data_IF_894368523715
#
_entry.id   IF_894368523715
#
_cell.length_a   1.000
_cell.length_b   1.000
_cell.length_c   1.000
_cell.angle_alpha   90.00
_cell.angle_beta   90.00
_cell.angle_gamma   90.00
#
_symmetry.space_group_name_H-M   'P 1'
#
loop_
_entity.id
_entity.type
_entity.pdbx_description
1 polymer ?
#
# COMPACT_ATOMS: atom_id res chain seq x y z
N UNK A 1 -0.06 25.04 -27.97
CA UNK A 1 0.61 24.64 -26.47
C UNK A 1 0.74 25.10 -25.68
N UNK A 2 0.07 24.37 -24.02
CA UNK A 2 0.19 25.11 -22.71
C UNK A 2 1.06 24.76 -21.99
N UNK A 3 0.69 25.53 -21.35
CA UNK A 3 1.99 25.89 -20.20
C UNK A 3 2.64 24.87 -19.60
N UNK A 4 3.94 24.59 -18.97
CA UNK A 4 4.71 23.67 -17.95
C UNK A 4 3.77 24.39 -16.95
N UNK A 5 3.41 23.07 -15.16
CA UNK A 5 2.98 23.50 -14.61
C UNK A 5 4.83 23.61 -13.54
N UNK A 6 4.67 24.29 -13.07
CA UNK A 6 6.00 24.89 -12.04
C UNK A 6 5.49 24.47 -10.84
N UNK A 7 4.69 23.92 -10.20
CA UNK A 7 4.24 23.70 -8.97
C UNK A 7 3.18 22.53 -9.08
N UNK A 8 3.05 21.61 -8.26
CA UNK A 8 2.05 20.05 -8.17
C UNK A 8 0.74 21.11 -8.80
N UNK A 9 0.00 19.69 -9.50
CA UNK A 9 -1.12 20.24 -9.83
C UNK A 9 -2.58 19.40 -8.65
N UNK A 10 -3.34 20.13 -8.15
CA UNK A 10 -4.05 19.48 -7.43
C UNK A 10 -5.29 19.07 -8.29
N UNK A 11 -5.56 17.84 -8.41
CA UNK A 11 -7.10 16.81 -8.58
C UNK A 11 -7.95 16.54 -7.90
N UNK A 12 -9.06 15.68 -8.21
CA UNK A 12 -9.86 15.06 -7.18
C UNK A 12 -10.22 13.62 -8.29
N UNK A 13 -9.90 12.84 -7.03
CA UNK A 13 -10.40 11.26 -6.93
C UNK A 13 -11.31 11.26 -6.23
N UNK A 14 -12.67 10.44 -6.27
CA UNK A 14 -14.08 10.42 -5.78
C UNK A 14 -14.25 11.07 -4.49
N UNK A 15 -13.63 12.43 -4.89
CA UNK A 15 -13.94 13.81 -4.13
C UNK A 15 -12.71 13.95 -2.66
N UNK A 16 -11.66 12.88 -3.29
CA UNK A 16 -10.43 13.24 -2.44
C UNK A 16 -9.64 14.46 -3.08
N UNK A 17 -9.15 15.06 -2.68
CA UNK A 17 -7.85 15.80 -2.88
C UNK A 17 -6.53 15.32 -3.44
N UNK A 18 -5.71 15.44 -4.16
CA UNK A 18 -4.44 15.14 -4.36
C UNK A 18 -3.58 15.98 -5.35
N UNK A 19 -2.40 16.51 -4.92
CA UNK A 19 -1.68 17.44 -5.33
C UNK A 19 -0.33 16.87 -5.83
N UNK A 20 0.01 16.47 -6.90
CA UNK A 20 0.94 16.13 -7.87
C UNK A 20 1.73 16.68 -8.64
N UNK A 21 2.93 16.48 -8.82
CA UNK A 21 3.78 16.81 -9.61
C UNK A 21 3.90 15.62 -10.61
N UNK A 22 3.53 16.50 -11.73
CA UNK A 22 3.23 15.88 -13.15
C UNK A 22 4.58 16.47 -14.06
N UNK A 23 5.48 16.86 -13.22
CA UNK A 23 6.70 16.89 -14.22
C UNK A 23 7.97 15.85 -13.71
N UNK A 24 8.06 15.89 -12.27
CA UNK A 24 9.12 14.95 -12.02
C UNK A 24 8.72 13.60 -10.90
N UNK A 25 7.70 13.52 -10.81
CA UNK A 25 6.91 12.12 -10.05
C UNK A 25 6.46 11.22 -11.24
N UNK A 26 6.62 10.36 -10.23
CA UNK A 26 6.58 8.57 -10.90
C UNK A 26 5.56 8.40 -11.99
N UNK A 27 5.58 7.96 -12.82
CA UNK A 27 4.16 8.34 -13.89
C UNK A 27 3.79 8.95 -14.46
N UNK A 28 3.01 9.33 -13.67
CA UNK A 28 2.25 11.12 -14.12
C UNK A 28 1.76 12.02 -12.60
N UNK A 29 3.11 11.44 -11.94
CA UNK A 29 3.11 11.71 -10.20
C UNK A 29 1.96 11.18 -9.64
N UNK A 30 1.21 10.36 -10.24
CA UNK A 30 0.24 9.39 -9.64
C UNK A 30 -0.52 8.02 -9.97
N UNK A 31 -0.70 7.03 -9.14
CA UNK A 31 -1.14 5.22 -9.88
C UNK A 31 -2.38 5.51 -9.72
N UNK A 32 -3.25 5.84 -10.70
CA UNK A 32 -4.63 5.82 -10.96
C UNK A 32 -5.51 4.52 -11.32
N UNK A 33 -4.58 3.49 -11.32
CA UNK A 33 -5.17 2.07 -11.42
C UNK A 33 -5.66 1.76 -9.90
N UNK A 34 -4.86 2.41 -9.08
CA UNK A 34 -5.61 1.81 -7.88
C UNK A 34 -6.36 2.79 -7.09
N UNK A 35 -7.08 3.55 -7.74
CA UNK A 35 -8.57 3.84 -7.85
C UNK A 35 -9.21 3.09 -6.32
N UNK A 36 -9.85 2.23 -7.27
CA UNK A 36 -10.64 1.49 -6.73
C UNK A 36 -10.54 0.33 -5.39
N UNK A 37 -8.85 0.36 -5.56
CA UNK A 37 -8.62 -0.46 -4.27
C UNK A 37 -8.38 0.59 -3.16
N UNK A 38 -7.70 2.17 -3.19
CA UNK A 38 -7.85 3.18 -1.90
C UNK A 38 -9.16 3.34 -1.71
N UNK A 39 -10.26 3.03 -2.49
CA UNK A 39 -11.99 3.22 -1.94
C UNK A 39 -12.48 2.12 -0.73
N UNK A 40 -11.71 0.56 -1.32
CA UNK A 40 -11.78 0.01 -0.70
C UNK A 40 -11.41 -0.39 0.89
N UNK A 41 -9.88 0.84 0.88
CA UNK A 41 -8.84 0.63 1.61
C UNK A 41 -9.87 1.62 2.98
N UNK A 42 -10.51 2.89 2.12
CA UNK A 42 -11.04 3.80 3.04
C UNK A 42 -12.43 2.73 3.45
N UNK A 43 -13.59 2.41 3.17
CA UNK A 43 -14.60 1.41 3.36
C UNK A 43 -13.80 0.32 5.21
N UNK A 44 -12.65 -0.05 4.70
CA UNK A 44 -11.97 -0.93 5.64
C UNK A 44 -10.95 -0.21 6.74
N UNK A 45 -10.96 1.56 6.57
CA UNK A 45 -10.39 2.08 7.87
C UNK A 45 -10.98 2.05 8.95
N UNK A 46 -12.47 2.16 8.90
CA UNK A 46 -12.63 2.98 10.24
C UNK A 46 -12.28 2.15 11.66
N UNK A 47 -11.83 3.56 12.64
CA UNK A 47 -11.49 2.56 13.89
C UNK A 47 -9.96 2.02 14.00
N UNK A 48 -9.49 1.68 13.12
CA UNK A 48 -8.33 0.95 12.55
C UNK A 48 -6.73 1.53 12.70
N UNK A 49 -5.91 1.03 13.16
CA UNK A 49 -4.27 1.69 13.13
C UNK A 49 -4.27 1.01 11.50
N UNK A 50 -3.58 1.96 10.46
CA UNK A 50 -3.31 1.10 9.35
C UNK A 50 -1.89 1.79 9.15
N UNK A 51 -1.15 0.51 8.57
CA UNK A 51 0.41 0.85 7.85
C UNK A 51 0.27 0.45 6.24
N UNK A 52 0.98 1.69 5.82
CA UNK A 52 0.91 1.80 3.96
C UNK A 52 2.16 1.61 4.34
N UNK A 53 2.72 0.27 3.21
CA UNK A 53 4.09 0.04 3.02
C UNK A 53 4.30 0.61 1.44
N UNK A 54 5.82 0.84 1.15
CA UNK A 54 5.58 1.62 -0.37
C UNK A 54 4.75 2.68 -0.12
N UNK A 55 4.21 3.31 0.81
CA UNK A 55 3.04 4.22 0.78
C UNK A 55 3.49 5.66 -0.30
N UNK A 56 4.32 5.81 -1.06
CA UNK A 56 4.75 6.90 -2.08
C UNK A 56 3.99 8.61 -1.63
N UNK A 57 3.30 8.98 -2.09
CA UNK A 57 2.36 10.16 -1.88
C UNK A 57 1.29 10.02 -0.88
N UNK A 58 0.79 8.74 -0.46
CA UNK A 58 0.31 9.29 0.47
C UNK A 58 -1.35 7.93 0.26
N UNK A 59 -1.73 7.66 -1.09
CA UNK A 59 -2.65 7.28 -1.56
C UNK A 59 -3.75 6.92 -0.64
N UNK A 60 -3.00 5.68 -0.43
CA UNK A 60 -3.45 4.82 0.48
C UNK A 60 -3.77 5.47 1.80
N UNK A 61 -3.29 5.99 2.45
CA UNK A 61 -2.93 6.55 3.93
C UNK A 61 -4.11 7.37 3.86
N UNK A 62 -4.17 8.61 2.91
CA UNK A 62 -5.27 9.67 3.11
C UNK A 62 -6.39 8.73 3.08
N UNK A 63 -7.21 7.68 2.13
CA UNK A 63 -8.25 7.29 2.26
C UNK A 63 -8.34 6.31 3.08
N UNK A 64 -7.39 5.98 3.85
CA UNK A 64 -7.59 5.52 5.67
C UNK A 64 -8.13 6.43 6.15
N UNK A 65 -6.94 7.44 6.00
CA UNK A 65 -7.61 8.85 7.12
C UNK A 65 -9.16 9.19 7.02
N UNK A 66 -9.93 9.65 5.88
CA UNK A 66 -11.04 9.82 5.42
C UNK A 66 -11.72 8.84 5.64
N UNK A 67 -11.20 6.94 5.60
CA UNK A 67 -12.22 6.02 6.22
C UNK A 67 -12.47 6.25 7.66
N UNK A 68 -11.36 6.93 8.71
CA UNK A 68 -12.02 7.26 10.12
C UNK A 68 -10.90 6.33 10.44
N UNK A 69 -9.71 5.89 10.27
CA UNK A 69 -8.48 5.37 10.91
C UNK A 69 -8.47 6.25 11.86
N UNK A 70 -7.62 5.54 12.90
CA UNK A 70 -7.93 6.05 14.41
C UNK A 70 -5.78 6.27 14.02
N UNK A 71 -4.89 5.78 13.43
CA UNK A 71 -3.84 5.90 13.35
C UNK A 71 -3.58 5.62 11.89
N UNK A 72 -2.77 6.13 10.92
CA UNK A 72 -2.17 5.78 10.01
C UNK A 72 -0.41 5.47 9.82
N UNK A 73 0.34 5.02 9.65
CA UNK A 73 1.56 4.89 9.14
C UNK A 73 1.67 4.79 7.89
N UNK A 74 3.07 5.70 7.34
CA UNK A 74 3.00 5.26 5.80
C UNK A 74 4.79 5.39 5.96
N UNK A 75 5.12 4.47 5.39
CA UNK A 75 6.35 3.91 5.12
C UNK A 75 6.71 3.62 3.95
N UNK A 76 7.93 4.73 3.58
CA UNK A 76 8.52 4.77 2.36
C UNK A 76 10.08 4.97 2.17
N UNK A 77 10.76 4.65 1.05
CA UNK A 77 12.51 4.76 1.28
C UNK A 77 12.82 6.48 1.12
N UNK A 78 11.88 7.14 -0.17
CA UNK A 78 11.77 8.28 0.02
C UNK A 78 11.46 9.35 0.61
N UNK A 79 12.11 10.62 1.48
CA UNK A 79 11.88 11.63 1.85
C UNK A 79 11.24 12.64 1.22
N UNK A 80 11.41 12.95 0.17
CA UNK A 80 10.26 13.60 -0.91
C UNK A 80 8.88 13.39 -0.97
N UNK A 81 8.66 11.92 -1.38
CA UNK A 81 7.47 11.33 -1.65
C UNK A 81 6.64 11.29 -0.41
N UNK A 82 7.42 11.11 1.20
CA UNK A 82 6.45 11.37 2.37
C UNK A 82 6.26 12.41 2.80
N UNK A 83 7.11 13.91 2.28
CA UNK A 83 6.35 14.94 2.30
C UNK A 83 5.42 15.31 1.55
N UNK A 84 5.72 14.91 0.28
CA UNK A 84 4.28 15.40 -0.77
C UNK A 84 2.91 14.46 -0.16
N UNK A 85 3.29 13.11 0.87
CA UNK A 85 2.17 12.64 1.73
C UNK A 85 1.44 13.55 2.81
N UNK A 86 2.26 14.01 3.77
CA UNK A 86 2.20 15.06 4.60
C UNK A 86 1.19 16.14 4.59
N UNK A 87 1.70 16.61 2.90
CA UNK A 87 0.75 17.80 2.00
C UNK A 87 -0.12 17.00 1.67
N UNK A 88 -0.66 16.13 1.14
CA UNK A 88 -1.80 15.57 0.51
C UNK A 88 -2.51 15.41 2.01
N UNK A 89 -1.93 15.11 3.19
CA UNK A 89 -3.06 14.32 4.29
C UNK A 89 -3.71 15.71 5.17
N UNK A 90 -2.86 16.87 4.95
CA UNK A 90 -3.45 18.62 5.52
C UNK A 90 -4.45 18.77 4.17
N UNK A 91 -4.24 18.54 2.75
CA UNK A 91 -4.55 18.76 1.45
C UNK A 91 -6.34 18.07 2.24
N UNK A 92 -6.55 17.28 2.71
CA UNK A 92 -7.95 16.76 2.92
C UNK A 92 -8.31 16.90 4.31
N UNK A 93 -7.84 18.02 4.88
CA UNK A 93 -8.16 18.68 6.65
C UNK A 93 -8.14 17.25 7.46
N UNK A 94 -7.17 16.14 7.12
CA UNK A 94 -6.66 15.37 8.29
C UNK A 94 -6.04 15.87 9.36
N UNK A 95 -6.31 15.51 10.44
CA UNK A 95 -5.77 15.79 11.56
C UNK A 95 -3.94 15.07 11.78
N UNK A 96 -3.44 15.67 11.90
CA UNK A 96 -1.96 15.33 11.76
C UNK A 96 -1.32 14.60 12.79
N UNK A 97 -1.96 14.87 13.86
CA UNK A 97 -1.28 13.60 14.87
C UNK A 97 -1.68 12.28 15.03
N UNK A 98 -2.81 11.84 13.81
CA UNK A 98 -2.94 10.57 13.27
C UNK A 98 -2.24 10.13 12.17
N UNK A 99 -1.51 11.07 11.45
CA UNK A 99 -0.24 10.36 10.41
C UNK A 99 1.30 10.19 10.79
N UNK A 100 1.83 9.82 11.17
CA UNK A 100 3.17 8.70 11.01
C UNK A 100 3.86 8.74 9.45
N UNK A 101 4.74 9.30 9.21
CA UNK A 101 5.26 9.22 8.13
C UNK A 101 6.80 8.55 8.59
N UNK A 102 7.24 7.31 8.03
CA UNK A 102 8.96 6.71 8.49
C UNK A 102 9.67 6.73 6.79
N UNK A 103 10.74 7.04 6.93
CA UNK A 103 11.71 7.54 5.81
C UNK A 103 12.43 5.86 6.33
N UNK A 104 11.93 4.72 5.84
CA UNK A 104 12.09 3.66 5.89
C UNK A 104 12.52 2.53 4.78
N UNK A 105 13.85 1.83 4.81
CA UNK A 105 13.39 0.51 4.32
C UNK A 105 12.08 -0.36 4.64
N UNK A 106 11.32 -0.98 3.72
CA UNK A 106 10.17 -1.37 4.42
C UNK A 106 10.54 -2.85 4.87
N UNK A 107 11.53 -3.48 4.67
CA UNK A 107 11.76 -5.04 5.12
C UNK A 107 13.07 -4.21 6.77
N UNK A 108 13.74 -3.42 6.80
CA UNK A 108 13.76 -3.13 8.15
C UNK A 108 13.07 -2.18 8.71
N UNK A 109 11.95 -1.55 8.51
CA UNK A 109 10.80 -0.91 9.06
C UNK A 109 10.18 -2.21 10.03
N UNK A 110 9.63 -3.28 9.49
CA UNK A 110 9.16 -3.94 9.48
C UNK A 110 9.86 -5.15 10.53
N UNK A 111 11.50 -5.38 10.72
CA UNK A 111 11.71 -6.00 11.06
C UNK A 111 12.06 -5.30 12.62
N UNK A 112 11.95 -4.00 12.90
CA UNK A 112 12.15 -3.24 14.14
C UNK A 112 10.47 -2.96 14.44
N UNK A 113 9.50 -3.01 13.81
CA UNK A 113 8.46 -3.30 13.93
C UNK A 113 8.19 -4.19 15.26
N UNK A 114 8.34 -5.53 14.22
CA UNK A 114 7.85 -6.80 14.79
C UNK A 114 8.93 -6.83 16.50
N UNK A 115 10.45 -6.60 16.44
CA UNK A 115 11.22 -6.68 17.52
C UNK A 115 10.19 -6.04 18.86
N UNK A 116 9.81 -4.64 17.93
CA UNK A 116 9.74 -3.90 19.39
C UNK A 116 7.74 -3.81 19.56
N UNK A 117 7.44 -5.04 19.31
CA UNK A 117 6.09 -5.61 19.12
C UNK A 117 4.77 -4.76 18.53
N UNK A 118 5.16 -3.44 17.88
CA UNK A 118 4.19 -2.61 17.32
C UNK A 118 3.24 -3.30 15.95
N UNK A 119 1.97 -3.39 16.19
CA UNK A 119 0.89 -4.29 15.39
C UNK A 119 0.14 -3.06 14.72
N UNK A 120 -0.50 -3.24 13.77
CA UNK A 120 -1.37 -2.53 13.10
C UNK A 120 -2.79 -4.41 12.30
N UNK A 121 -3.90 -3.03 12.23
CA UNK A 121 -5.11 -3.48 12.62
C UNK A 121 -5.29 -3.79 10.37
N UNK A 122 -4.84 -3.08 9.85
CA UNK A 122 -4.55 -2.89 8.40
C UNK A 122 -3.67 -2.78 8.00
N UNK A 123 -2.95 -3.94 7.21
CA UNK A 123 -1.35 -3.53 6.39
C UNK A 123 -1.65 -3.61 4.90
N UNK A 124 -1.12 -2.13 4.33
CA UNK A 124 -1.01 -2.21 2.99
C UNK A 124 0.16 -2.65 2.37
N UNK A 125 0.27 -3.53 1.32
CA UNK A 125 1.95 -3.70 0.92
C UNK A 125 1.05 -3.69 -0.65
N UNK A 126 2.03 -2.60 -1.09
CA UNK A 126 2.04 -2.21 -2.37
C UNK A 126 3.56 -1.89 -3.12
N UNK A 127 4.53 -2.98 -3.64
CA UNK A 127 5.58 -2.98 -3.81
C UNK A 127 6.21 -2.20 -5.31
N UNK A 128 6.95 -2.20 -5.03
CA UNK A 128 7.23 -1.84 -7.28
C UNK A 128 7.63 -3.48 -8.06
N UNK A 129 7.66 -3.67 -8.96
CA UNK A 129 7.62 -4.50 -9.56
C UNK A 129 9.18 -5.33 -9.32
N UNK A 130 8.89 -6.62 -8.71
CA UNK A 130 10.19 -7.47 -8.29
C UNK A 130 10.04 -7.92 -9.66
N UNK A 131 9.93 -8.32 -10.56
CA UNK A 131 9.93 -8.77 -11.57
C UNK A 131 10.07 -8.17 -12.92
N UNK A 132 11.33 -7.73 -13.15
CA UNK A 132 11.66 -6.77 -14.41
C UNK A 132 11.56 -7.50 -15.85
N UNK A 133 11.61 -8.97 -15.71
CA UNK A 133 11.73 -9.77 -16.99
C UNK A 133 11.12 -11.20 -16.52
N UNK A 134 10.95 -12.35 -17.31
CA UNK A 134 10.30 -13.69 -17.59
C UNK A 134 11.11 -14.14 -16.43
N UNK A 135 12.47 -14.66 -16.61
CA UNK A 135 13.73 -14.98 -15.98
C UNK A 135 13.60 -14.69 -14.19
N UNK A 136 13.09 -13.25 -13.75
CA UNK A 136 13.39 -12.89 -12.67
C UNK A 136 12.21 -13.27 -12.06
N UNK A 137 11.08 -13.89 -12.36
CA UNK A 137 10.03 -14.53 -11.73
C UNK A 137 9.78 -15.54 -10.47
N UNK A 138 10.53 -16.21 -9.95
CA UNK A 138 10.67 -17.40 -9.35
C UNK A 138 11.60 -16.00 -8.27
N UNK A 139 12.62 -15.96 -8.36
CA UNK A 139 12.96 -14.16 -7.77
C UNK A 139 11.88 -13.29 -7.19
N UNK A 140 10.95 -12.85 -7.70
CA UNK A 140 9.83 -12.53 -7.18
C UNK A 140 9.33 -13.11 -6.73
N UNK A 141 8.68 -14.38 -6.99
CA UNK A 141 7.59 -14.82 -6.20
C UNK A 141 8.51 -14.88 -4.49
N UNK A 142 9.85 -15.36 -3.89
CA UNK A 142 10.18 -15.65 -3.48
C UNK A 142 10.58 -14.45 -2.60
N UNK A 143 10.56 -13.00 -3.13
CA UNK A 143 10.78 -11.71 -2.70
C UNK A 143 9.22 -11.41 -2.00
N UNK A 144 8.00 -11.56 -2.99
CA UNK A 144 6.80 -11.52 -2.45
C UNK A 144 6.11 -12.74 -1.34
N UNK A 145 6.53 -13.76 -0.76
CA UNK A 145 6.31 -14.40 0.03
C UNK A 145 7.25 -13.77 1.69
N UNK A 146 8.63 -13.60 1.10
CA UNK A 146 9.27 -13.04 2.38
C UNK A 146 8.94 -11.31 2.96
N UNK A 147 8.54 -10.35 1.90
CA UNK A 147 7.35 -9.58 2.31
C UNK A 147 6.00 -9.73 3.32
N UNK A 148 5.17 -10.36 2.50
CA UNK A 148 4.30 -11.14 3.18
C UNK A 148 4.61 -11.47 4.08
N UNK A 149 5.39 -12.37 4.54
CA UNK A 149 5.40 -12.99 5.67
C UNK A 149 6.04 -12.09 6.96
N UNK A 150 6.92 -10.99 6.89
CA UNK A 150 7.12 -10.13 7.31
C UNK A 150 5.77 -8.97 7.64
N UNK A 151 5.17 -8.58 6.62
CA UNK A 151 4.18 -7.75 7.02
C UNK A 151 2.68 -8.37 7.61
N UNK A 152 2.68 -9.95 7.43
CA UNK A 152 1.66 -10.50 8.61
C UNK A 152 2.09 -10.96 9.71
N UNK A 153 3.84 -10.64 9.90
CA UNK A 153 4.00 -11.14 11.64
C UNK A 153 3.97 -9.58 12.15
N UNK A 154 3.76 -8.57 11.68
CA UNK A 154 3.38 -6.73 12.51
C UNK A 154 1.41 -6.71 12.02
N UNK A 155 0.93 -7.78 11.50
CA UNK A 155 -0.50 -7.83 11.67
C UNK A 155 -1.47 -8.27 12.94
N UNK A 156 -2.02 -7.67 13.95
CA UNK A 156 -3.25 -8.05 14.68
C UNK A 156 -3.71 -9.63 14.32
N UNK A 157 -3.74 -10.43 15.16
CA UNK A 157 -4.59 -11.72 15.06
C UNK A 157 -5.89 -10.84 14.76
N UNK A 158 -6.91 -11.39 13.30
CA UNK A 158 -7.69 -11.04 13.18
C UNK A 158 -7.78 -9.61 12.28
N UNK A 159 -6.86 -9.22 11.83
CA UNK A 159 -6.01 -8.12 11.41
C UNK A 159 -6.24 -8.44 9.43
N UNK A 160 -5.95 -6.99 9.03
CA UNK A 160 -6.49 -7.41 7.37
C UNK A 160 -5.13 -7.50 7.46
N UNK A 161 -4.90 -7.86 6.21
CA UNK A 161 -3.12 -7.53 5.06
C UNK A 161 -3.61 -7.51 3.55
N UNK A 162 -4.18 -6.45 2.92
CA UNK A 162 -3.87 -5.90 1.88
C UNK A 162 -2.78 -5.96 0.70
N UNK A 163 -2.81 -6.82 0.08
CA UNK A 163 -1.62 -6.85 -0.63
C UNK A 163 -1.95 -6.97 -2.41
N UNK A 164 -1.03 -5.64 -2.91
CA UNK A 164 -0.94 -5.27 -4.78
C UNK A 164 0.63 -5.96 -5.32
N UNK A 165 0.37 -6.25 -6.64
CA UNK A 165 1.52 -6.68 -7.60
C UNK A 165 1.47 -5.91 -8.69
N UNK A 166 2.32 -4.86 -9.39
CA UNK A 166 2.22 -4.23 -10.34
C UNK A 166 3.20 -5.05 -11.56
N UNK A 167 3.83 -6.41 -10.79
CA UNK A 167 4.22 -7.59 -12.07
C UNK A 167 3.41 -8.08 -12.97
N UNK A 168 3.82 -7.80 -14.13
CA UNK A 168 3.29 -7.98 -15.49
C UNK A 168 3.53 -9.74 -15.73
N UNK A 169 4.48 -10.08 -15.76
CA UNK A 169 5.26 -11.63 -15.71
C UNK A 169 4.50 -12.31 -14.50
N UNK A 170 4.30 -11.98 -13.72
CA UNK A 170 3.58 -12.66 -12.09
C UNK A 170 1.92 -12.37 -12.37
N UNK A 171 1.85 -14.09 -12.81
CA UNK A 171 0.20 -14.53 -13.09
C UNK A 171 -0.97 -14.08 -11.50
N UNK A 172 -1.67 -13.55 -11.66
CA UNK A 172 -2.19 -13.74 -10.48
C UNK A 172 -2.58 -14.46 -9.41
N UNK A 173 -2.61 -16.09 -9.87
CA UNK A 173 -2.62 -17.30 -9.13
C UNK A 173 -1.31 -17.20 -8.37
N UNK A 174 -0.15 -17.20 -9.09
CA UNK A 174 0.92 -17.28 -8.46
C UNK A 174 1.97 -16.12 -7.06
N UNK A 175 1.15 -14.78 -7.83
CA UNK A 175 0.78 -13.73 -6.48
C UNK A 175 0.13 -14.47 -5.37
N UNK A 176 -0.75 -14.64 -5.93
CA UNK A 176 -1.89 -15.30 -4.61
C UNK A 176 -1.26 -16.43 -3.58
N UNK A 177 -0.65 -17.46 -4.19
CA UNK A 177 0.28 -18.26 -3.43
C UNK A 177 1.02 -18.21 -3.05
N UNK A 178 2.30 -17.25 -3.71
CA UNK A 178 3.15 -16.27 -2.75
C UNK A 178 2.89 -15.62 -1.50
N UNK A 179 1.36 -14.72 -1.49
CA UNK A 179 0.92 -14.34 -0.45
C UNK A 179 0.28 -14.89 0.66
N UNK A 180 -0.31 -16.43 0.42
CA UNK A 180 -0.70 -17.48 1.13
C UNK A 180 0.32 -18.20 2.12
N UNK A 181 1.74 -18.80 1.30
CA UNK A 181 2.64 -19.08 1.71
C UNK A 181 3.44 -18.49 2.82
N UNK A 182 3.33 -17.04 2.51
CA UNK A 182 4.39 -15.88 3.28
C UNK A 182 3.39 -15.65 4.73
N UNK A 183 1.88 -15.72 4.58
CA UNK A 183 1.47 -15.70 5.52
C UNK A 183 0.91 -16.94 6.51
N UNK A 184 1.26 -17.99 5.88
CA UNK A 184 1.27 -18.89 6.51
C UNK A 184 2.64 -19.67 7.39
N UNK A 185 3.53 -18.68 6.72
CA UNK A 185 5.09 -18.76 7.40
C UNK A 185 5.16 -18.06 8.49
N UNK A 186 4.01 -16.95 8.93
CA UNK A 186 3.98 -16.16 9.74
C UNK A 186 2.98 -16.43 11.29
N UNK A 187 2.39 -17.56 11.60
CA UNK A 187 1.27 -18.53 11.73
C UNK A 187 0.33 -17.07 12.60
N UNK A 188 0.03 -15.97 11.41
CA UNK A 188 -1.12 -14.62 12.14
C UNK A 188 -1.81 -14.29 11.23
N UNK A 189 -2.71 -13.65 11.48
CA UNK A 189 -3.79 -12.77 10.30
C UNK A 189 -4.40 -13.29 9.37
N UNK A 190 -5.75 -12.15 9.03
CA UNK A 190 -6.49 -13.18 8.03
C UNK A 190 -5.89 -12.44 6.69
N UNK A 191 -6.08 -12.55 5.18
CA UNK A 191 -5.82 -12.31 4.09
C UNK A 191 -7.05 -11.43 3.30
N UNK A 192 -6.85 -10.02 3.16
CA UNK A 192 -7.91 -9.57 2.13
C UNK A 192 -6.77 -8.74 0.62
N UNK A 193 -6.88 -10.26 -0.28
CA UNK A 193 -5.89 -9.81 -1.25
C UNK A 193 -6.65 -9.00 -2.51
N UNK A 194 -6.07 -8.38 -3.11
CA UNK A 194 -6.25 -7.61 -4.32
C UNK A 194 -5.46 -8.20 -5.51
N UNK A 195 -5.61 -8.52 -6.44
CA UNK A 195 -5.25 -8.45 -7.97
C UNK A 195 -5.15 -7.40 -8.87
N UNK A 196 -4.25 -6.26 -8.58
CA UNK A 196 -4.31 -5.10 -9.66
C UNK A 196 -3.50 -6.08 -11.16
N UNK A 197 -4.50 -6.79 -11.96
CA UNK A 197 -4.05 -7.09 -13.25
C UNK A 197 -4.45 -6.02 -13.80
N UNK A 198 -3.02 -5.09 -14.63
CA UNK A 198 -3.66 -4.24 -15.19
C UNK A 198 -4.44 -4.51 -16.51
N UNK A 199 -5.40 -4.10 -16.48
CA UNK A 199 -6.38 -3.54 -17.58
C UNK A 199 -7.51 -2.60 -17.40
N UNK A 200 -7.40 -1.10 -17.45
CA UNK A 200 -8.13 -0.34 -16.81
C UNK A 200 -9.48 -0.47 -17.28
N UNK A 201 -10.05 -1.44 -17.34
CA UNK A 201 -12.09 -1.35 -17.53
C UNK A 201 -12.32 -2.76 -16.30
N UNK A 202 -11.05 -3.33 -15.91
CA UNK A 202 -11.82 -4.90 -14.81
C UNK A 202 -11.86 -4.38 -13.31
N UNK A 203 -12.45 -4.09 -13.03
CA UNK A 203 -12.56 -3.77 -11.42
C UNK A 203 -11.81 -4.84 -10.62
N UNK A 204 -10.75 -4.07 -9.67
CA UNK A 204 -9.81 -5.32 -8.52
C UNK A 204 -10.70 -6.32 -8.27
N UNK A 205 -10.58 -7.35 -8.42
CA UNK A 205 -10.72 -9.09 -7.15
C UNK A 205 -10.18 -8.79 -6.18
N UNK A 206 -11.12 -8.48 -5.27
CA UNK A 206 -10.72 -8.36 -3.95
C UNK A 206 -11.62 -10.13 -3.40
N UNK A 207 -10.24 -10.80 -2.89
CA UNK A 207 -10.19 -11.94 -2.43
C UNK A 207 -10.10 -12.30 -0.75
N UNK A 208 -11.14 -12.16 0.15
CA UNK A 208 -10.74 -12.20 1.87
C UNK A 208 -10.57 -13.48 2.27
N UNK A 209 -9.51 -14.31 2.37
CA UNK A 209 -9.50 -15.55 3.14
C UNK A 209 -9.51 -15.38 4.46
N UNK A 210 -9.96 -16.35 5.58
CA UNK A 210 -9.90 -16.82 6.91
C UNK A 210 -8.55 -17.81 7.34
N UNK A 211 -7.59 -17.43 7.02
CA UNK A 211 -6.55 -18.51 7.88
C UNK A 211 -7.18 -18.66 9.41
N UNK A 212 -7.17 -20.24 9.56
CA UNK A 212 -6.94 -20.75 10.92
C UNK A 212 -5.92 -21.28 11.24
N UNK A 213 -5.76 -20.75 12.00
CA UNK A 213 -4.21 -20.99 12.61
C UNK A 213 -4.77 -22.15 13.65
#
# INVERSE_FOLDING_TARGET
>A
MGETPVAPVVFLENGVRFAVDVVRGQKTGFFLDQRDNRQKIRELAAGRRVLNLFGYTGGFSIYAGLGGASQVTTVDIAAPVLTAAQTNWELNDLPPAKHETVPADAFEFLAGAAASRRFWDLVVVDPPSFASSQAAVPKAIAAYQKLIAAAAAVTLPNGLLAAASCSSHVNPEAFLSACEEGISLAAAGQLCFTSAVSRPITPPRWRCRSFAI
#
